data_IF_661767670310
#
_entry.id   IF_661767670310
#
_cell.length_a   1.000
_cell.length_b   1.000
_cell.length_c   1.000
_cell.angle_alpha   90.00
_cell.angle_beta   90.00
_cell.angle_gamma   90.00
#
_symmetry.space_group_name_H-M   'P 1'
#
loop_
_entity.id
_entity.type
_entity.pdbx_description
1 polymer ?
#
# COMPACT_ATOMS: atom_id res chain seq x y z
N UNK A 1 -10.48 -19.45 -14.30
CA UNK A 1 -11.85 -19.07 -14.53
C UNK A 1 -11.88 -17.80 -15.61
N UNK A 2 -12.38 -17.72 -16.92
CA UNK A 2 -12.01 -16.94 -17.88
C UNK A 2 -12.81 -15.54 -18.07
N UNK A 3 -12.65 -14.26 -17.64
CA UNK A 3 -13.21 -13.48 -17.86
C UNK A 3 -13.56 -12.85 -19.19
N UNK A 4 -12.28 -13.49 -19.57
CA UNK A 4 -12.56 -13.09 -21.13
C UNK A 4 -13.91 -13.32 -22.08
N UNK A 5 -14.33 -14.87 -22.15
CA UNK A 5 -15.47 -15.69 -22.05
C UNK A 5 -16.92 -14.84 -21.11
N UNK A 6 -16.66 -14.62 -20.06
CA UNK A 6 -17.92 -13.87 -19.62
C UNK A 6 -18.02 -12.60 -20.50
N UNK A 7 -17.07 -12.24 -20.66
CA UNK A 7 -17.37 -10.61 -21.44
C UNK A 7 -17.53 -10.72 -22.71
N UNK A 8 -17.31 -11.82 -23.42
CA UNK A 8 -17.28 -11.67 -24.91
C UNK A 8 -18.97 -12.78 -25.12
N UNK A 9 -19.56 -13.05 -23.89
CA UNK A 9 -20.90 -13.53 -23.75
C UNK A 9 -21.75 -12.34 -23.46
N UNK A 10 -21.40 -11.06 -23.09
CA UNK A 10 -22.44 -9.86 -23.25
C UNK A 10 -22.37 -9.30 -24.48
N UNK A 11 -23.08 -9.53 -25.26
CA UNK A 11 -23.82 -8.76 -26.38
C UNK A 11 -23.81 -7.50 -26.23
N UNK A 12 -24.81 -7.24 -24.85
CA UNK A 12 -25.65 -5.64 -25.07
C UNK A 12 -25.60 -5.38 -23.19
N UNK A 13 -24.89 -4.29 -22.82
CA UNK A 13 -24.88 -4.17 -21.52
C UNK A 13 -26.11 -3.67 -20.88
N UNK A 14 -27.31 -3.26 -21.46
CA UNK A 14 -28.65 -2.90 -20.81
C UNK A 14 -29.58 -3.95 -21.09
N UNK A 15 -29.39 -5.05 -21.61
CA UNK A 15 -30.26 -6.02 -21.57
C UNK A 15 -29.92 -7.12 -20.29
N UNK A 16 -31.30 -7.39 -19.74
CA UNK A 16 -30.89 -7.81 -18.54
C UNK A 16 -30.46 -9.21 -18.14
N UNK A 17 -31.00 -10.02 -19.41
CA UNK A 17 -29.52 -11.51 -19.46
C UNK A 17 -28.67 -11.49 -18.87
N UNK A 18 -27.44 -10.34 -19.59
CA UNK A 18 -26.26 -9.84 -19.10
C UNK A 18 -25.91 -9.83 -17.65
N UNK A 19 -26.67 -9.09 -16.95
CA UNK A 19 -26.65 -9.14 -15.52
C UNK A 19 -26.93 -10.69 -14.94
N UNK A 20 -27.95 -11.77 -15.80
CA UNK A 20 -27.98 -13.47 -15.15
C UNK A 20 -26.76 -13.72 -15.40
N UNK A 21 -25.80 -14.14 -16.81
CA UNK A 21 -24.47 -13.94 -17.18
C UNK A 21 -23.65 -14.10 -15.82
N UNK A 22 -23.72 -12.69 -15.61
CA UNK A 22 -22.73 -12.34 -13.98
C UNK A 22 -23.13 -13.06 -12.95
N UNK A 23 -24.22 -12.96 -12.81
CA UNK A 23 -24.58 -13.83 -11.39
C UNK A 23 -24.73 -15.22 -11.31
N UNK A 24 -24.82 -15.46 -12.40
CA UNK A 24 -24.07 -17.28 -12.35
C UNK A 24 -22.97 -17.37 -12.67
N UNK A 25 -22.32 -17.21 -12.73
CA UNK A 25 -20.56 -16.61 -12.52
C UNK A 25 -20.57 -16.21 -10.96
N UNK A 26 -21.22 -15.82 -10.37
CA UNK A 26 -21.04 -15.27 -8.73
C UNK A 26 -21.21 -16.39 -8.06
N UNK A 27 -22.39 -17.06 -8.31
CA UNK A 27 -22.76 -18.75 -8.33
C UNK A 27 -21.87 -19.72 -8.00
N UNK A 28 -21.27 -20.34 -9.37
CA UNK A 28 -20.63 -20.71 -9.51
C UNK A 28 -19.15 -20.54 -8.84
N UNK A 29 -19.06 -19.41 -8.58
CA UNK A 29 -17.74 -19.19 -7.47
C UNK A 29 -17.97 -19.69 -6.04
N UNK A 30 -19.28 -19.18 -5.68
CA UNK A 30 -19.52 -19.16 -4.18
C UNK A 30 -19.84 -20.98 -4.06
N UNK A 31 -20.28 -21.52 -4.89
CA UNK A 31 -20.36 -23.16 -5.21
C UNK A 31 -18.89 -23.50 -5.11
N UNK A 32 -17.90 -23.55 -5.60
CA UNK A 32 -16.40 -23.47 -5.63
C UNK A 32 -15.67 -23.40 -4.52
N UNK A 33 -16.13 -22.65 -3.42
CA UNK A 33 -15.42 -21.90 -2.13
C UNK A 33 -16.42 -22.70 -1.39
N UNK A 34 -17.14 -23.15 -1.26
CA UNK A 34 -18.35 -24.02 -0.30
C UNK A 34 -18.02 -25.40 -0.57
N UNK A 35 -17.79 -26.06 -1.64
CA UNK A 35 -17.21 -27.42 -1.68
C UNK A 35 -16.05 -27.46 -1.17
N UNK A 36 -14.92 -26.39 -1.72
CA UNK A 36 -13.42 -26.04 -1.13
C UNK A 36 -13.65 -26.56 0.59
N UNK A 37 -14.82 -25.84 0.99
CA UNK A 37 -14.65 -25.41 3.06
C UNK A 37 -14.89 -26.55 3.21
N UNK A 38 -16.23 -27.36 3.14
CA UNK A 38 -16.75 -28.32 3.48
C UNK A 38 -15.39 -29.90 3.70
N UNK A 39 -14.96 -29.91 2.11
CA UNK A 39 -13.57 -30.55 2.18
C UNK A 39 -12.87 -30.10 3.28
N UNK A 40 -12.44 -29.16 3.58
CA UNK A 40 -11.11 -28.67 4.26
C UNK A 40 -11.80 -29.13 5.72
N UNK A 41 -13.06 -28.40 5.87
CA UNK A 41 -13.58 -28.74 7.45
C UNK A 41 -13.78 -30.42 7.58
N UNK A 42 -14.29 -31.18 6.97
CA UNK A 42 -13.85 -32.90 6.85
C UNK A 42 -12.88 -33.44 7.18
N UNK A 43 -11.46 -32.51 6.38
CA UNK A 43 -9.83 -32.96 6.77
C UNK A 43 -9.48 -32.41 7.96
N UNK A 44 -9.83 -31.49 8.37
CA UNK A 44 -9.20 -30.85 9.24
C UNK A 44 -9.77 -30.43 10.62
N UNK A 45 -10.91 -31.56 10.90
CA UNK A 45 -12.09 -31.36 12.30
C UNK A 45 -11.43 -31.47 13.59
N UNK A 46 -10.47 -32.34 13.72
CA UNK A 46 -10.28 -33.02 14.42
C UNK A 46 -8.67 -32.31 14.64
N UNK A 47 -8.31 -31.41 13.80
CA UNK A 47 -6.57 -30.92 13.64
C UNK A 47 -6.47 -29.93 14.72
N UNK A 48 -5.58 -29.96 15.86
CA UNK A 48 -5.26 -28.70 16.41
C UNK A 48 -3.66 -28.78 16.53
N UNK A 49 -3.45 -27.97 16.77
CA UNK A 49 -1.82 -26.88 16.66
C UNK A 49 -1.07 -27.85 17.73
N UNK A 50 -0.10 -28.19 17.40
CA UNK A 50 0.82 -29.30 17.93
C UNK A 50 2.26 -28.87 18.13
N UNK A 51 2.59 -27.71 16.95
CA UNK A 51 4.05 -27.32 17.04
C UNK A 51 4.07 -25.96 18.04
N UNK A 52 5.50 -25.74 18.28
CA UNK A 52 6.15 -24.92 19.36
C UNK A 52 5.53 -22.89 18.33
N UNK A 53 4.29 -22.64 19.03
CA UNK A 53 3.70 -21.15 18.54
C UNK A 53 4.76 -20.23 19.69
N UNK A 54 5.30 -19.04 18.97
CA UNK A 54 5.29 -18.01 19.88
C UNK A 54 4.11 -17.35 20.08
N UNK A 55 3.99 -16.39 21.16
CA UNK A 55 3.29 -15.86 22.41
C UNK A 55 2.12 -15.38 21.23
N UNK A 56 2.72 -14.51 20.39
CA UNK A 56 1.75 -13.85 20.03
C UNK A 56 1.00 -14.27 18.81
N UNK A 57 1.11 -15.77 18.65
CA UNK A 57 0.50 -16.70 17.14
C UNK A 57 -0.61 -17.46 18.50
N UNK A 58 -1.03 -17.28 20.07
CA UNK A 58 -1.58 -18.29 20.25
C UNK A 58 -2.70 -17.87 20.61
N UNK A 59 -3.67 -16.48 19.30
CA UNK A 59 -4.45 -16.17 19.71
C UNK A 59 -5.27 -16.98 19.28
N UNK A 60 -6.59 -16.88 19.82
CA UNK A 60 -7.97 -17.60 19.92
C UNK A 60 -8.74 -17.17 18.72
N UNK A 61 -8.47 -15.81 18.16
CA UNK A 61 -9.06 -15.06 17.16
C UNK A 61 -8.26 -14.55 15.62
N UNK A 62 -9.48 -14.94 14.93
CA UNK A 62 -8.47 -14.55 13.74
C UNK A 62 -8.71 -13.02 13.62
N UNK A 63 -9.94 -12.60 13.83
CA UNK A 63 -10.71 -11.55 13.37
C UNK A 63 -10.12 -9.80 14.15
N UNK A 64 -9.62 -10.61 15.89
CA UNK A 64 -9.07 -9.27 16.70
C UNK A 64 -8.11 -9.13 16.87
N UNK A 65 -7.34 -8.03 17.05
CA UNK A 65 -6.66 -7.96 16.76
C UNK A 65 -5.52 -8.01 18.24
N UNK A 66 -4.25 -8.90 18.47
CA UNK A 66 -3.79 -9.26 20.14
C UNK A 66 -3.58 -7.92 20.54
N UNK A 67 -4.30 -7.97 21.73
CA UNK A 67 -3.59 -6.76 22.83
C UNK A 67 -2.50 -7.55 22.90
N UNK A 68 -1.57 -6.35 23.62
CA UNK A 68 -0.12 -6.58 23.76
C UNK A 68 -0.49 -6.31 25.24
N UNK A 69 0.15 -7.85 26.48
CA UNK A 69 -0.03 -7.43 27.64
C UNK A 69 2.00 -7.12 28.09
N UNK A 70 1.75 -7.04 29.04
CA UNK A 70 3.17 -6.14 29.80
C UNK A 70 3.94 -7.11 29.90
N UNK A 71 3.43 -8.86 30.02
CA UNK A 71 4.03 -10.12 30.31
C UNK A 71 5.35 -10.70 29.42
N UNK A 72 5.44 -9.91 28.15
CA UNK A 72 6.11 -10.83 27.27
C UNK A 72 6.87 -9.56 26.47
N UNK A 73 7.90 -9.13 26.86
CA UNK A 73 8.65 -7.69 26.34
C UNK A 73 9.63 -8.88 25.20
N UNK A 74 10.11 -9.73 25.46
CA UNK A 74 11.23 -10.26 24.96
C UNK A 74 11.00 -11.17 24.02
N UNK A 75 10.02 -11.74 23.41
CA UNK A 75 9.06 -11.92 21.87
C UNK A 75 8.54 -10.61 21.36
N UNK A 76 9.35 -10.35 19.96
CA UNK A 76 8.73 -8.93 19.52
C UNK A 76 7.93 -9.96 17.95
N UNK A 77 6.91 -9.14 17.51
CA UNK A 77 6.43 -9.92 16.04
C UNK A 77 6.18 -8.21 15.58
N UNK A 78 6.39 -8.44 13.93
CA UNK A 78 6.73 -7.07 13.34
C UNK A 78 5.55 -6.74 13.09
N UNK A 79 5.30 -5.60 12.52
CA UNK A 79 4.10 -4.91 12.60
C UNK A 79 3.73 -4.00 10.84
N UNK A 80 5.26 -4.06 10.75
CA UNK A 80 5.06 -3.47 8.87
C UNK A 80 4.50 -3.89 7.92
N UNK A 81 4.69 -4.07 7.07
CA UNK A 81 3.86 -4.44 5.63
C UNK A 81 4.78 -5.56 5.11
N UNK A 82 4.11 -7.15 4.89
CA UNK A 82 4.39 -8.04 4.95
C UNK A 82 5.64 -8.09 3.47
N UNK A 83 6.39 -8.82 4.08
CA UNK A 83 7.53 -8.41 2.47
C UNK A 83 7.51 -9.55 2.18
N UNK A 84 8.29 -9.64 0.27
CA UNK A 84 8.27 -10.16 -0.45
C UNK A 84 8.58 -12.22 -0.19
N UNK A 85 9.48 -11.89 0.63
CA UNK A 85 10.07 -13.20 1.46
C UNK A 85 8.97 -13.60 2.31
N UNK A 86 8.27 -12.72 3.08
CA UNK A 86 7.05 -13.60 4.23
C UNK A 86 5.89 -13.84 3.14
N UNK A 87 5.38 -13.19 1.93
CA UNK A 87 4.48 -13.84 1.48
C UNK A 87 4.88 -15.19 0.42
N UNK A 88 6.68 -15.63 -0.53
CA UNK A 88 6.46 -16.50 -0.23
C UNK A 88 6.86 -18.13 0.33
N UNK A 89 7.29 -17.45 2.02
CA UNK A 89 7.12 -18.55 3.44
C UNK A 89 5.36 -18.48 3.00
N UNK A 90 4.69 -17.60 3.44
CA UNK A 90 3.09 -18.18 3.23
C UNK A 90 2.73 -19.31 1.99
N UNK A 91 3.24 -18.84 0.86
CA UNK A 91 2.74 -19.75 -0.61
C UNK A 91 3.52 -21.06 -0.54
N UNK A 92 4.95 -21.31 0.07
CA UNK A 92 5.36 -22.47 0.64
C UNK A 92 4.82 -23.18 1.74
N UNK A 93 4.21 -22.58 2.62
CA UNK A 93 3.79 -23.08 3.99
C UNK A 93 2.08 -23.63 2.85
N UNK A 94 1.43 -22.61 2.36
CA UNK A 94 0.09 -23.26 2.11
C UNK A 94 0.18 -24.91 0.73
N UNK A 95 1.55 -24.46 0.13
CA UNK A 95 1.99 -25.82 -0.98
C UNK A 95 2.06 -27.39 -0.18
N UNK A 96 2.49 -27.02 1.30
CA UNK A 96 3.12 -28.10 2.10
C UNK A 96 1.79 -28.62 3.22
N UNK A 97 1.00 -28.20 3.14
CA UNK A 97 -0.68 -28.05 3.58
C UNK A 97 -1.34 -28.88 2.81
N UNK A 98 -1.70 -28.34 1.77
CA UNK A 98 -2.27 -29.00 0.52
C UNK A 98 -1.35 -30.32 -0.09
N UNK A 99 -0.25 -30.46 0.29
CA UNK A 99 0.55 -31.81 0.02
C UNK A 99 -0.03 -32.79 0.73
N UNK A 100 0.27 -32.52 2.33
CA UNK A 100 -0.13 -32.94 3.79
C UNK A 100 -1.09 -33.62 3.81
N UNK A 101 -2.60 -32.71 3.24
CA UNK A 101 -3.55 -33.20 3.48
C UNK A 101 -4.70 -33.64 1.84
N UNK A 102 -3.69 -33.76 0.72
CA UNK A 102 -4.09 -34.12 -0.50
C UNK A 102 -5.28 -33.44 -1.00
N UNK A 103 -5.30 -31.88 -0.72
CA UNK A 103 -6.20 -31.36 -1.02
C UNK A 103 -5.74 -30.76 -2.35
N UNK A 104 -6.51 -30.13 -3.23
CA UNK A 104 -6.52 -29.06 -4.73
C UNK A 104 -6.22 -27.36 -3.95
N UNK A 105 -5.21 -27.21 -4.85
CA UNK A 105 -4.50 -25.96 -5.06
C UNK A 105 -5.74 -24.86 -5.24
N UNK A 106 -6.85 -24.54 -4.00
CA UNK A 106 -7.63 -23.44 -3.58
C UNK A 106 -7.24 -22.38 -2.58
N UNK A 107 -6.06 -21.85 -2.99
CA UNK A 107 -5.68 -20.89 -2.15
C UNK A 107 -6.89 -19.60 -2.52
N UNK A 108 -7.51 -19.42 -2.98
CA UNK A 108 -8.16 -17.98 -3.45
C UNK A 108 -9.73 -18.55 -2.91
N UNK A 109 -9.99 -19.90 -2.86
CA UNK A 109 -11.47 -20.10 -2.40
C UNK A 109 -10.69 -19.95 -0.93
N UNK A 110 -10.07 -20.13 -0.23
CA UNK A 110 -9.55 -19.98 1.27
C UNK A 110 -9.61 -18.63 1.65
N UNK A 111 -9.39 -17.60 0.67
CA UNK A 111 -9.07 -16.60 1.07
C UNK A 111 -10.44 -15.66 0.80
N UNK A 112 -11.23 -16.19 -0.17
CA UNK A 112 -12.53 -15.60 -0.36
C UNK A 112 -13.92 -16.56 0.72
N UNK A 113 -13.25 -17.13 1.89
CA UNK A 113 -14.47 -18.18 2.38
C UNK A 113 -15.08 -16.36 3.30
N UNK A 114 -16.54 -17.30 3.63
CA UNK A 114 -17.17 -15.81 4.35
C UNK A 114 -18.16 -17.04 5.16
N UNK A 115 -18.77 -16.95 6.54
CA UNK A 115 -18.88 -17.57 7.24
C UNK A 115 -20.80 -17.24 6.83
N UNK A 116 -21.08 -18.14 6.24
CA UNK A 116 -22.82 -18.28 5.69
C UNK A 116 -23.59 -18.11 6.64
N UNK A 117 -23.70 -17.79 7.58
CA UNK A 117 -24.73 -18.03 8.88
C UNK A 117 -24.01 -16.32 9.74
N UNK A 118 -23.07 -15.89 9.23
CA UNK A 118 -22.86 -14.73 10.37
C UNK A 118 -22.44 -15.49 11.85
N UNK A 119 -22.20 -16.50 12.03
CA UNK A 119 -21.63 -17.53 12.82
C UNK A 119 -20.08 -17.12 13.05
N UNK A 120 -20.27 -15.61 13.96
CA UNK A 120 -18.34 -15.40 14.61
C UNK A 120 -17.76 -16.19 15.46
N UNK A 121 -18.50 -17.23 15.98
CA UNK A 121 -18.67 -17.93 17.20
C UNK A 121 -16.93 -18.83 17.06
N UNK A 122 -16.20 -18.16 18.07
CA UNK A 122 -14.84 -19.17 17.69
C UNK A 122 -14.55 -20.31 17.87
N UNK A 123 -15.66 -21.03 18.22
CA UNK A 123 -15.79 -22.06 18.88
C UNK A 123 -16.44 -23.12 17.44
N UNK A 124 -16.93 -22.10 16.70
CA UNK A 124 -17.71 -23.51 15.52
C UNK A 124 -16.75 -23.60 14.75
N UNK A 125 -16.80 -24.87 14.08
CA UNK A 125 -15.73 -26.08 13.52
C UNK A 125 -15.30 -25.69 12.09
N UNK A 126 -15.82 -24.59 11.59
CA UNK A 126 -15.74 -23.68 10.61
C UNK A 126 -14.43 -22.68 11.56
N UNK A 127 -14.91 -21.74 12.16
CA UNK A 127 -13.97 -21.11 12.84
C UNK A 127 -12.28 -21.58 13.42
N UNK A 128 -12.42 -22.99 13.74
CA UNK A 128 -11.43 -24.20 14.54
C UNK A 128 -10.54 -24.26 13.37
N UNK A 129 -11.05 -25.06 12.07
CA UNK A 129 -10.21 -25.09 11.12
C UNK A 129 -10.03 -23.58 10.49
N UNK A 130 -10.60 -22.99 10.55
CA UNK A 130 -9.83 -21.56 9.91
C UNK A 130 -8.58 -21.28 10.81
N UNK A 131 -8.45 -21.00 11.76
CA UNK A 131 -7.45 -20.84 12.52
C UNK A 131 -6.52 -21.79 12.84
N UNK A 132 -6.73 -23.04 12.44
CA UNK A 132 -5.47 -24.18 12.11
C UNK A 132 -5.11 -23.70 11.00
N UNK A 133 -5.52 -23.40 9.58
CA UNK A 133 -5.20 -23.49 8.41
C UNK A 133 -4.14 -22.31 8.72
N UNK A 134 -4.51 -20.96 8.96
CA UNK A 134 -4.15 -19.65 9.09
C UNK A 134 -2.83 -19.57 9.66
N UNK A 135 -2.93 -20.81 11.09
CA UNK A 135 -1.78 -20.91 12.04
C UNK A 135 -0.65 -21.73 11.32
N UNK A 136 -0.97 -22.26 10.54
CA UNK A 136 0.07 -23.31 9.69
C UNK A 136 0.55 -22.61 8.50
N UNK A 137 -0.42 -21.58 8.15
CA UNK A 137 0.28 -20.75 7.00
C UNK A 137 1.41 -19.60 7.90
N UNK A 138 1.18 -19.50 9.28
CA UNK A 138 1.83 -18.64 9.93
C UNK A 138 3.25 -19.10 10.33
N UNK A 139 3.24 -20.36 10.09
CA UNK A 139 4.70 -21.41 10.11
C UNK A 139 5.99 -20.62 10.02
N UNK A 140 7.02 -20.03 11.28
CA UNK A 140 8.01 -19.79 10.87
C UNK A 140 8.41 -18.32 10.04
N UNK A 141 7.22 -17.39 10.76
CA UNK A 141 7.19 -15.62 10.34
C UNK A 141 7.03 -14.99 11.83
N UNK A 142 7.67 -13.96 12.16
CA UNK A 142 7.80 -13.09 13.11
C UNK A 142 6.32 -12.38 12.48
N UNK A 143 5.39 -12.89 13.10
CA UNK A 143 3.90 -12.66 12.08
C UNK A 143 2.48 -12.88 13.51
N UNK A 144 1.67 -12.07 13.44
CA UNK A 144 0.52 -12.64 14.28
C UNK A 144 -0.30 -13.96 13.02
N UNK A 145 -1.13 -14.44 13.56
CA UNK A 145 -1.74 -15.21 12.56
C UNK A 145 -2.77 -14.24 12.01
N UNK A 146 -3.36 -13.48 12.94
CA UNK A 146 -4.35 -12.45 12.64
C UNK A 146 -3.69 -11.68 11.63
N UNK A 147 -2.45 -11.04 11.46
CA UNK A 147 -1.66 -10.73 10.41
C UNK A 147 -1.23 -11.50 9.19
N UNK A 148 -1.16 -12.47 9.45
CA UNK A 148 -0.92 -13.74 7.78
C UNK A 148 -2.34 -13.94 7.50
N UNK A 149 -3.43 -14.57 8.49
CA UNK A 149 -4.92 -14.55 7.61
C UNK A 149 -5.47 -13.22 7.02
N UNK A 150 -5.28 -12.17 7.37
CA UNK A 150 -5.29 -10.81 6.79
C UNK A 150 -4.99 -10.21 5.57
N UNK A 151 -3.35 -10.66 5.35
CA UNK A 151 -2.43 -10.79 4.53
C UNK A 151 -3.21 -11.90 3.07
N UNK A 152 -3.94 -12.45 3.63
CA UNK A 152 -4.10 -14.18 2.76
C UNK A 152 -5.53 -13.75 2.46
N UNK A 153 -6.38 -12.82 2.87
CA UNK A 153 -7.64 -12.55 2.53
C UNK A 153 -7.49 -11.37 1.76
N UNK A 154 -6.35 -10.82 1.64
CA UNK A 154 -6.75 -9.56 0.92
C UNK A 154 -5.21 -9.33 -0.08
N UNK A 155 -4.48 -10.67 -0.29
CA UNK A 155 -3.78 -10.53 -0.99
C UNK A 155 -3.86 -11.95 -2.34
N UNK A 156 -4.34 -12.82 -1.54
CA UNK A 156 -4.51 -14.17 -2.30
C UNK A 156 -5.69 -13.66 -3.29
N UNK A 157 -5.50 -13.96 -4.30
CA UNK A 157 -6.13 -13.78 -5.36
C UNK A 157 -4.89 -12.42 -6.56
N UNK A 158 -5.36 -12.47 -7.53
CA UNK A 158 -5.04 -11.62 -8.48
C UNK A 158 -5.03 -10.11 -7.96
N UNK A 159 -4.90 -9.78 -6.92
CA UNK A 159 -4.80 -7.89 -7.06
C UNK A 159 -4.15 -7.79 -7.84
N UNK A 160 -4.78 -7.33 -9.06
CA UNK A 160 -4.53 -6.82 -10.56
C UNK A 160 -4.65 -5.72 -10.14
N UNK A 161 -3.63 -4.84 -9.54
CA UNK A 161 -3.56 -3.03 -9.08
C UNK A 161 -2.88 -2.42 -10.78
N UNK A 162 -3.06 -3.20 -12.03
CA UNK A 162 -3.03 -2.68 -13.02
C UNK A 162 -4.47 -1.53 -13.75
N UNK A 163 -4.15 -1.37 -15.04
CA UNK A 163 -5.48 -0.60 -15.54
C UNK A 163 -6.60 -2.25 -15.77
N UNK A 164 -7.39 -1.49 -15.59
CA UNK A 164 -8.85 -2.85 -16.17
C UNK A 164 -8.70 -2.89 -17.29
N UNK A 165 -8.95 -4.03 -17.55
CA UNK A 165 -8.75 -4.14 -19.29
C UNK A 165 -10.52 -4.09 -20.17
N UNK A 166 -10.77 -3.99 -21.07
CA UNK A 166 -11.95 -3.59 -21.84
C UNK A 166 -13.08 -4.73 -21.05
N UNK A 167 -12.31 -5.85 -21.11
CA UNK A 167 -13.09 -7.36 -20.91
C UNK A 167 -13.93 -6.90 -19.13
N UNK A 168 -13.05 -6.47 -18.38
CA UNK A 168 -13.26 -5.91 -16.95
C UNK A 168 -14.66 -4.73 -16.92
N UNK A 169 -13.98 -3.69 -17.68
CA UNK A 169 -14.83 -2.60 -18.02
C UNK A 169 -16.21 -3.09 -18.25
N UNK A 170 -16.13 -4.03 -19.42
CA UNK A 170 -17.58 -4.16 -19.81
C UNK A 170 -18.64 -5.21 -18.42
N UNK A 171 -17.70 -5.84 -17.95
CA UNK A 171 -18.93 -6.55 -17.15
C UNK A 171 -18.69 -5.62 -16.17
N UNK A 172 -18.08 -4.46 -15.63
CA UNK A 172 -18.21 -3.64 -14.94
C UNK A 172 -19.60 -2.72 -15.04
N UNK A 173 -19.40 -2.44 -16.53
CA UNK A 173 -20.74 -1.79 -16.93
C UNK A 173 -22.39 -2.32 -16.43
N UNK A 174 -22.48 -3.70 -16.90
CA UNK A 174 -23.35 -4.47 -16.52
C UNK A 174 -23.71 -4.19 -15.06
N UNK A 175 -23.01 -4.70 -14.18
CA UNK A 175 -23.06 -4.66 -12.64
C UNK A 175 -23.33 -2.96 -12.16
N UNK A 176 -23.28 -2.03 -12.94
CA UNK A 176 -23.14 -0.80 -12.34
C UNK A 176 -24.86 -0.01 -12.77
N UNK A 177 -25.15 -0.83 -14.27
CA UNK A 177 -26.11 -0.76 -14.59
C UNK A 177 -27.46 -1.16 -13.96
N UNK A 178 -27.36 -2.88 -13.57
CA UNK A 178 -28.47 -3.22 -13.64
C UNK A 178 -28.43 -3.36 -11.83
N UNK A 179 -27.14 -3.10 -11.04
CA UNK A 179 -27.22 -4.00 -9.51
C UNK A 179 -26.01 -2.93 -8.85
N UNK A 180 -26.63 -1.66 -9.18
CA UNK A 180 -25.49 -0.60 -8.33
C UNK A 180 -25.04 -0.39 -6.92
N UNK A 181 -26.15 -0.89 -6.12
CA UNK A 181 -25.77 -1.08 -5.35
C UNK A 181 -25.04 -2.59 -4.47
N UNK A 182 -25.17 -3.63 -5.25
CA UNK A 182 -24.29 -4.51 -4.81
C UNK A 182 -23.41 -5.05 -5.84
N UNK A 183 -22.93 -4.05 -6.98
CA UNK A 183 -21.75 -4.21 -7.85
C UNK A 183 -20.57 -4.11 -7.73
N UNK A 184 -20.61 -3.74 -6.36
CA UNK A 184 -18.97 -3.53 -5.73
C UNK A 184 -18.38 -5.15 -4.97
N UNK A 185 -19.66 -5.42 -4.50
CA UNK A 185 -19.47 -7.05 -3.92
C UNK A 185 -19.38 -7.67 -4.88
N UNK A 186 -20.39 -8.04 -6.50
CA UNK A 186 -20.38 -8.69 -6.62
C UNK A 186 -18.83 -8.50 -8.13
N UNK A 187 -18.51 -7.39 -8.45
CA UNK A 187 -16.87 -6.95 -9.02
C UNK A 187 -16.14 -7.30 -8.55
N UNK A 188 -15.97 -7.34 -7.09
CA UNK A 188 -14.88 -7.88 -6.21
C UNK A 188 -14.72 -9.28 -6.21
N UNK A 189 -15.49 -9.66 -6.42
CA UNK A 189 -15.45 -11.64 -6.35
C UNK A 189 -15.30 -12.03 -7.25
N UNK A 190 -15.90 -11.23 -8.72
CA UNK A 190 -15.47 -12.05 -10.29
C UNK A 190 -14.08 -11.03 -10.84
N UNK A 191 -13.67 -9.70 -10.82
CA UNK A 191 -12.82 -9.47 -10.80
C UNK A 191 -11.28 -9.50 -10.34
N UNK A 192 -11.68 -10.03 -9.01
CA UNK A 192 -10.35 -10.39 -7.70
C UNK A 192 -9.87 -9.13 -7.22
N UNK A 193 -10.58 -8.41 -7.75
CA UNK A 193 -10.18 -6.50 -7.64
C UNK A 193 -10.94 -6.40 -6.03
N UNK A 194 -9.79 -5.34 -5.53
CA UNK A 194 -9.88 -4.20 -4.20
C UNK A 194 -11.69 -3.29 -4.57
N UNK A 195 -12.27 -3.63 -3.68
CA UNK A 195 -13.19 -2.95 -3.41
C UNK A 195 -13.09 -1.53 -3.25
N UNK A 196 -12.51 -1.00 -3.18
CA UNK A 196 -12.10 0.64 -2.81
C UNK A 196 -11.53 1.25 -4.21
N UNK A 197 -10.54 0.43 -5.44
CA UNK A 197 -10.67 0.48 -6.46
C UNK A 197 -11.50 0.70 -7.04
N UNK A 198 -13.18 -0.14 -6.93
CA UNK A 198 -14.16 -0.22 -7.76
C UNK A 198 -15.38 0.67 -7.45
N UNK A 199 -15.57 1.17 -6.07
CA UNK A 199 -15.82 2.41 -5.61
C UNK A 199 -15.43 3.23 -6.11
N UNK A 200 -14.51 3.60 -6.28
CA UNK A 200 -13.55 5.28 -6.92
C UNK A 200 -14.05 5.22 -8.89
N UNK A 201 -14.59 3.79 -9.02
CA UNK A 201 -14.93 4.26 -10.72
C UNK A 201 -16.37 3.94 -10.53
N UNK A 202 -17.20 3.77 -9.72
CA UNK A 202 -18.46 3.89 -9.55
C UNK A 202 -18.64 5.27 -9.35
N UNK A 203 -17.80 5.99 -8.28
CA UNK A 203 -17.96 7.53 -8.19
C UNK A 203 -17.76 8.21 -9.34
N UNK A 204 -16.61 7.60 -9.76
CA UNK A 204 -16.17 8.62 -11.26
C UNK A 204 -16.98 8.19 -12.51
N UNK A 205 -18.01 7.49 -12.61
CA UNK A 205 -18.97 6.98 -13.68
C UNK A 205 -20.37 8.48 -12.60
N UNK A 206 -20.81 8.05 -11.80
CA UNK A 206 -21.95 9.15 -11.49
C UNK A 206 -21.86 10.37 -11.15
N UNK A 207 -20.85 10.88 -10.39
CA UNK A 207 -20.17 12.03 -9.86
C UNK A 207 -19.31 12.68 -10.95
N UNK A 208 -18.91 12.31 -11.75
CA UNK A 208 -17.29 12.80 -12.54
C UNK A 208 -16.21 12.27 -11.69
N UNK A 209 -14.91 12.79 -12.67
CA UNK A 209 -13.72 12.66 -11.95
C UNK A 209 -13.25 13.93 -11.71
N UNK A 210 -13.51 13.97 -10.12
CA UNK A 210 -13.14 15.81 -9.16
C UNK A 210 -11.75 16.19 -10.40
N UNK A 211 -12.15 18.04 -10.06
CA UNK A 211 -11.72 18.67 -10.84
C UNK A 211 -9.63 18.14 -9.90
N UNK A 212 -8.97 17.91 -10.54
CA UNK A 212 -7.14 18.04 -10.08
C UNK A 212 -6.98 19.70 -10.14
N UNK A 213 -7.34 20.45 -8.88
CA UNK A 213 -6.75 21.94 -9.04
C UNK A 213 -5.21 21.56 -8.59
N UNK A 214 -4.42 22.02 -9.99
CA UNK A 214 -2.91 22.11 -9.84
C UNK A 214 -2.51 23.50 -8.88
N UNK A 215 -2.30 23.61 -8.01
CA UNK A 215 -1.46 24.84 -7.31
C UNK A 215 0.41 24.54 -8.31
N UNK A 216 0.16 26.10 -8.49
CA UNK A 216 1.76 26.51 -8.76
C UNK A 216 2.12 26.97 -8.02
N UNK A 217 3.30 26.67 -7.31
CA UNK A 217 4.30 26.77 -6.01
C UNK A 217 4.80 27.98 -6.44
N UNK A 218 4.15 28.84 -6.14
CA UNK A 218 5.12 30.33 -5.99
C UNK A 218 5.43 30.61 -4.22
N UNK A 219 6.82 31.47 -4.33
CA UNK A 219 7.31 31.74 -2.89
C UNK A 219 6.35 32.20 -2.01
N UNK A 220 5.06 33.76 -2.62
CA UNK A 220 4.19 33.65 -1.98
C UNK A 220 3.40 33.24 -1.19
N UNK A 221 2.75 31.94 -2.11
CA UNK A 221 2.22 30.75 -1.92
C UNK A 221 2.82 30.09 -0.92
N UNK A 222 4.17 29.42 -1.11
CA UNK A 222 5.05 28.98 0.05
C UNK A 222 5.08 29.45 1.42
N UNK A 223 5.17 30.85 1.14
CA UNK A 223 5.15 31.88 2.63
C UNK A 223 3.65 31.63 3.35
N UNK A 224 2.62 32.00 2.77
CA UNK A 224 1.17 31.76 2.92
C UNK A 224 0.62 30.35 3.71
N UNK A 225 1.19 29.53 3.18
CA UNK A 225 1.54 28.08 3.72
C UNK A 225 2.30 28.18 4.98
N UNK A 226 3.34 28.00 5.13
CA UNK A 226 4.33 28.39 6.21
C UNK A 226 3.32 28.95 7.45
N UNK A 227 2.73 30.53 6.86
CA UNK A 227 2.39 31.06 8.24
C UNK A 227 1.41 30.45 8.92
N UNK A 228 0.33 29.84 7.51
CA UNK A 228 -0.92 29.42 8.21
C UNK A 228 -0.27 27.84 9.00
N UNK A 229 0.90 27.31 8.88
CA UNK A 229 1.35 26.15 9.45
C UNK A 229 1.81 26.71 10.80
N UNK A 230 2.30 27.57 10.62
CA UNK A 230 2.81 28.23 12.23
C UNK A 230 1.40 28.55 13.02
N UNK A 231 0.75 29.43 12.04
CA UNK A 231 -0.33 29.90 13.10
C UNK A 231 -1.74 28.76 13.58
N UNK A 232 -1.32 27.57 12.85
CA UNK A 232 -2.34 26.35 13.37
C UNK A 232 -2.01 25.58 14.16
N UNK A 233 -0.32 25.62 14.44
CA UNK A 233 0.32 24.64 15.46
C UNK A 233 0.87 25.68 16.27
N UNK A 234 1.08 26.65 16.71
CA UNK A 234 1.40 27.63 17.59
C UNK A 234 3.36 27.92 17.34
N UNK A 235 3.62 27.23 16.46
CA UNK A 235 5.59 26.97 16.78
C UNK A 235 5.99 27.93 15.87
N UNK A 236 7.42 27.95 15.82
CA UNK A 236 8.51 28.72 15.28
C UNK A 236 8.51 28.25 14.48
N UNK A 237 9.48 28.61 13.01
CA UNK A 237 10.26 28.08 12.10
C UNK A 237 10.80 27.06 12.45
N UNK A 238 11.61 27.56 13.37
CA UNK A 238 13.00 25.62 13.92
C UNK A 238 12.03 24.68 14.31
N UNK A 239 11.07 24.91 14.93
CA UNK A 239 10.32 24.05 16.17
C UNK A 239 9.62 23.01 15.32
N UNK A 240 8.79 23.52 13.57
CA UNK A 240 8.74 22.86 13.30
C UNK A 240 9.60 21.49 12.38
N UNK A 241 10.73 21.95 12.70
CA UNK A 241 11.47 21.09 11.74
C UNK A 241 11.40 19.43 12.40
N UNK A 242 11.12 19.03 13.38
CA UNK A 242 10.93 17.41 14.01
C UNK A 242 9.95 17.33 14.38
N UNK A 243 9.15 18.12 14.01
CA UNK A 243 7.42 17.88 14.45
C UNK A 243 6.60 17.24 13.75
N UNK A 244 6.03 16.02 14.06
CA UNK A 244 4.55 15.27 13.16
C UNK A 244 3.40 15.93 13.71
N UNK A 245 2.46 16.61 12.58
CA UNK A 245 1.11 17.64 12.40
C UNK A 245 0.13 16.40 12.49
N UNK A 246 -0.45 16.42 13.14
CA UNK A 246 -2.21 15.31 13.56
C UNK A 246 -2.81 15.69 12.29
N UNK A 247 -3.69 15.11 11.77
CA UNK A 247 -4.68 15.49 10.94
C UNK A 247 -5.22 16.57 10.83
N UNK A 248 -5.78 16.78 12.54
CA UNK A 248 -6.35 18.29 12.49
C UNK A 248 -5.75 19.49 12.22
N UNK A 249 -4.31 19.87 12.21
CA UNK A 249 -3.53 20.67 11.48
C UNK A 249 -3.89 20.87 10.09
N UNK A 250 -3.65 19.87 9.71
CA UNK A 250 -3.26 19.66 8.33
C UNK A 250 -4.66 19.93 7.46
N UNK A 251 -5.71 19.72 8.37
CA UNK A 251 -7.57 20.24 8.04
C UNK A 251 -7.36 21.65 7.94
N UNK A 252 -7.07 22.29 9.21
CA UNK A 252 -7.31 23.57 9.02
C UNK A 252 -6.61 24.32 7.91
N UNK A 253 -5.39 23.81 7.64
CA UNK A 253 -4.42 24.51 6.57
C UNK A 253 -5.02 24.19 5.31
N UNK A 254 -5.82 23.08 5.12
CA UNK A 254 -6.56 23.28 3.53
C UNK A 254 -7.19 23.84 3.64
N UNK A 255 -8.15 23.85 4.77
CA UNK A 255 -9.06 25.29 4.55
C UNK A 255 -8.58 26.88 4.15
N UNK A 256 -7.59 26.64 4.85
CA UNK A 256 -6.58 28.19 4.64
C UNK A 256 -6.25 28.28 3.19
N UNK A 257 -5.53 27.02 2.48
CA UNK A 257 -5.15 26.93 1.65
C UNK A 257 -6.22 27.10 0.18
N UNK A 258 -7.52 26.03 0.38
CA UNK A 258 -8.40 25.70 -0.54
C UNK A 258 -7.60 24.34 -1.43
N UNK A 259 -7.04 23.62 -0.59
CA UNK A 259 -5.94 22.67 -1.27
C UNK A 259 -5.96 21.38 -0.58
N UNK A 260 -6.49 20.32 -1.25
CA UNK A 260 -6.51 18.82 0.43
C UNK A 260 -5.02 18.91 0.66
N UNK A 261 -5.43 18.15 1.92
CA UNK A 261 -4.09 18.66 3.40
C UNK A 261 -3.09 17.28 2.31
N UNK A 262 -3.42 16.31 2.34
CA UNK A 262 -2.73 15.14 1.08
C UNK A 262 -1.47 16.29 0.19
N UNK A 263 -2.32 17.01 -0.43
CA UNK A 263 -1.44 17.51 -1.47
C UNK A 263 -0.02 18.40 -0.48
N UNK A 264 -0.90 19.66 0.12
CA UNK A 264 0.02 20.37 1.12
C UNK A 264 1.02 19.41 2.09
N UNK A 265 0.80 18.06 2.53
CA UNK A 265 1.89 17.76 3.26
C UNK A 265 2.84 16.79 2.38
N UNK A 266 2.45 16.32 1.40
CA UNK A 266 3.34 16.06 0.33
C UNK A 266 4.22 16.88 -0.35
N UNK A 267 3.65 18.82 -0.16
CA UNK A 267 4.42 20.20 -0.96
C UNK A 267 5.44 20.38 0.55
N UNK A 268 5.38 19.95 1.26
CA UNK A 268 5.81 20.23 2.78
C UNK A 268 6.96 19.35 3.08
N UNK A 269 6.61 18.07 3.05
CA UNK A 269 7.55 17.10 3.28
C UNK A 269 8.79 16.80 1.57
N UNK A 270 8.08 17.04 0.85
CA UNK A 270 9.00 16.80 -0.56
C UNK A 270 9.42 18.17 -0.89
N UNK A 271 9.50 18.80 -0.42
CA UNK A 271 9.81 20.41 -0.99
C UNK A 271 10.66 21.48 0.30
N UNK A 272 9.33 21.81 0.63
CA UNK A 272 9.56 23.15 1.57
C UNK A 272 10.53 22.55 2.97
N UNK A 273 10.05 21.78 3.71
CA UNK A 273 10.68 21.25 4.42
C UNK A 273 12.07 20.86 4.32
N UNK A 274 12.95 20.46 3.37
CA UNK A 274 14.04 20.20 3.15
C UNK A 274 14.91 21.95 2.75
N UNK A 275 14.04 22.85 1.43
CA UNK A 275 14.30 24.15 1.81
C UNK A 275 14.79 24.67 2.96
N UNK A 276 13.68 24.41 3.82
CA UNK A 276 14.08 25.81 5.20
C UNK A 276 15.43 24.97 6.10
N UNK A 277 15.37 23.67 6.09
CA UNK A 277 15.99 23.02 6.99
C UNK A 277 17.54 22.35 6.81
N UNK A 278 17.92 22.38 5.51
CA UNK A 278 18.69 21.90 5.18
C UNK A 278 20.00 23.32 4.90
N UNK A 279 20.80 23.58 5.48
CA UNK A 279 21.50 24.62 6.15
C UNK A 279 22.61 24.49 4.69
N UNK A 280 23.16 23.35 4.21
CA UNK A 280 23.99 23.35 3.18
C UNK A 280 23.57 23.60 1.79
N UNK A 281 24.74 23.80 0.67
CA UNK A 281 24.44 24.05 -0.67
C UNK A 281 24.72 22.77 -1.03
N UNK A 282 23.98 21.95 -1.50
CA UNK A 282 23.41 20.21 -2.48
C UNK A 282 23.53 20.55 -3.80
N UNK A 283 24.14 20.11 -4.58
CA UNK A 283 24.20 19.30 -5.61
C UNK A 283 23.22 18.50 -5.80
N UNK A 284 22.04 18.25 -6.57
CA UNK A 284 20.96 17.27 -6.35
C UNK A 284 21.45 15.86 -6.87
N UNK A 285 22.69 16.29 -7.81
CA UNK A 285 22.75 14.99 -8.56
C UNK A 285 23.98 14.16 -7.28
N UNK A 286 24.57 15.58 -6.70
CA UNK A 286 25.70 14.55 -5.43
C UNK A 286 25.01 14.20 -4.88
N UNK A 287 23.88 14.62 -3.89
CA UNK A 287 23.23 13.89 -2.97
C UNK A 287 22.34 12.42 -3.66
N UNK A 288 21.87 12.60 -5.30
CA UNK A 288 21.78 10.91 -5.75
C UNK A 288 22.97 9.90 -5.54
N UNK A 289 23.92 10.14 -5.71
CA UNK A 289 24.67 9.70 -5.84
C UNK A 289 25.35 9.06 -4.81
N UNK A 290 24.98 10.12 -3.53
CA UNK A 290 25.28 9.58 -2.13
C UNK A 290 24.45 8.02 -1.69
N UNK A 291 23.02 8.99 -1.75
CA UNK A 291 21.65 7.54 -1.49
C UNK A 291 21.95 6.54 -2.78
N UNK A 292 22.51 6.18 -3.80
CA UNK A 292 22.41 5.21 -4.49
C UNK A 292 23.51 4.02 -3.93
N UNK A 293 24.67 4.76 -3.64
CA UNK A 293 26.12 4.26 -3.05
C UNK A 293 25.39 3.73 -1.54
N UNK A 294 24.68 4.24 -0.66
CA UNK A 294 24.32 4.14 0.48
C UNK A 294 23.75 2.71 0.41
N UNK A 295 22.55 2.88 -0.72
CA UNK A 295 21.23 2.11 -0.88
C UNK A 295 22.36 0.40 -1.30
N UNK A 296 23.24 0.36 -1.84
CA UNK A 296 24.12 -0.68 -2.10
C UNK A 296 24.55 -1.59 -0.80
N UNK A 297 24.90 -0.71 0.55
CA UNK A 297 25.10 -0.99 1.66
C UNK A 297 24.03 -2.06 2.42
N UNK A 298 22.80 -1.48 1.88
CA UNK A 298 21.72 -2.09 2.88
C UNK A 298 21.27 -3.50 2.09
N UNK A 299 20.61 -4.70 2.82
CA UNK A 299 20.49 -5.99 2.48
C UNK A 299 18.78 -5.75 1.60
N UNK A 300 18.71 -4.28 0.66
CA UNK A 300 17.56 -4.09 -0.14
C UNK A 300 17.89 -5.06 -1.36
N UNK A 301 16.82 -6.03 -1.71
CA UNK A 301 16.71 -6.94 -3.34
C UNK A 301 16.24 -5.89 -4.10
N UNK A 302 15.06 -5.11 -3.64
CA UNK A 302 14.50 -4.99 -5.13
C UNK A 302 14.12 -3.36 -4.30
N UNK A 303 13.37 -1.98 -5.31
CA UNK A 303 13.48 -1.00 -5.15
C UNK A 303 12.23 -0.92 -3.70
N UNK A 304 11.34 -1.17 -4.40
CA UNK A 304 10.02 -1.41 -3.22
C UNK A 304 10.23 -1.84 -2.10
N UNK A 305 11.37 -2.90 -1.12
CA UNK A 305 12.28 -3.47 0.25
C UNK A 305 12.60 -1.85 0.76
N UNK A 306 13.02 -0.83 0.04
CA UNK A 306 14.16 0.54 0.70
C UNK A 306 12.80 1.08 1.45
N UNK A 307 13.41 0.94 2.73
CA UNK A 307 12.76 1.58 3.97
C UNK A 307 13.25 3.07 4.00
N UNK A 308 12.77 4.22 3.36
CA UNK A 308 13.09 5.27 3.14
C UNK A 308 13.18 6.05 4.50
N UNK A 309 12.33 5.60 5.97
CA UNK A 309 12.34 6.37 6.82
C UNK A 309 13.19 5.83 7.46
N UNK A 310 13.61 4.66 7.14
CA UNK A 310 15.38 4.54 8.12
C UNK A 310 16.21 4.93 7.75
N UNK A 311 16.63 5.33 6.16
CA UNK A 311 17.40 5.82 5.58
C UNK A 311 17.80 6.85 5.50
N UNK A 312 16.48 8.01 5.71
CA UNK A 312 16.56 9.64 6.47
C UNK A 312 17.35 9.58 7.33
N UNK A 313 17.68 8.73 8.23
CA UNK A 313 18.25 9.00 9.16
C UNK A 313 19.96 8.55 9.09
N UNK A 314 20.73 7.95 8.40
CA UNK A 314 21.93 8.42 7.76
C UNK A 314 22.33 9.84 6.92
N UNK A 315 21.08 10.49 7.09
CA UNK A 315 21.28 12.11 6.60
C UNK A 315 21.45 12.98 7.72
N UNK A 316 21.84 14.23 7.67
CA UNK A 316 21.89 15.25 8.46
C UNK A 316 20.57 15.82 8.92
N UNK A 317 20.21 16.30 10.09
CA UNK A 317 18.70 17.07 10.22
C UNK A 317 18.48 17.90 8.64
N UNK A 318 17.17 17.78 8.70
CA UNK A 318 16.36 18.50 7.95
C UNK A 318 15.91 17.67 6.52
N UNK A 319 16.28 16.77 6.22
CA UNK A 319 16.09 15.61 5.10
C UNK A 319 14.85 14.95 5.77
N UNK A 320 14.31 14.76 4.50
CA UNK A 320 13.01 13.86 4.54
C UNK A 320 13.00 12.63 3.83
N UNK A 321 12.37 11.41 4.54
CA UNK A 321 12.14 10.27 3.46
C UNK A 321 11.27 10.67 2.23
N UNK A 322 10.63 11.71 1.81
CA UNK A 322 9.62 12.11 0.82
C UNK A 322 10.78 12.36 -0.01
N UNK A 323 11.72 13.40 0.51
CA UNK A 323 13.13 14.07 -0.19
C UNK A 323 13.67 13.33 -1.25
N UNK A 324 14.35 12.88 -0.32
CA UNK A 324 15.26 11.33 -0.86
C UNK A 324 14.52 10.43 -1.81
N UNK A 325 13.37 9.85 -1.30
CA UNK A 325 12.45 8.95 -2.41
C UNK A 325 12.08 9.55 -3.58
N UNK A 326 12.00 10.86 -3.80
CA UNK A 326 11.35 11.61 -4.52
C UNK A 326 12.69 11.96 -5.41
N UNK A 327 13.91 12.28 -4.55
CA UNK A 327 15.13 12.57 -5.73
C UNK A 327 15.52 11.49 -6.37
N UNK A 328 15.39 10.20 -5.90
CA UNK A 328 16.02 8.84 -6.44
C UNK A 328 15.02 8.41 -7.48
N UNK A 329 13.18 8.57 -7.16
CA UNK A 329 12.80 7.92 -8.12
C UNK A 329 12.27 8.64 -9.15
N UNK A 330 12.79 9.74 -9.49
CA UNK A 330 13.04 10.51 -10.89
C UNK A 330 13.95 9.71 -11.86
N UNK A 331 14.95 9.35 -11.31
CA UNK A 331 16.02 8.52 -12.04
C UNK A 331 15.69 7.09 -12.55
N UNK A 332 15.20 6.82 -11.73
CA UNK A 332 14.50 5.22 -11.82
C UNK A 332 13.34 4.60 -12.83
N UNK A 333 12.54 5.78 -12.59
CA UNK A 333 10.61 5.24 -13.30
C UNK A 333 10.89 5.37 -14.39
N UNK A 334 12.00 5.48 -15.51
CA UNK A 334 11.80 5.11 -17.07
C UNK A 334 12.54 3.40 -17.24
N UNK A 335 13.18 3.30 -16.15
CA UNK A 335 13.29 1.66 -16.49
C UNK A 335 11.96 0.57 -16.26
N UNK A 336 12.32 0.22 -17.08
CA UNK A 336 10.55 -0.73 -17.21
C UNK A 336 11.06 -1.74 -16.23
N UNK A 337 9.56 -1.98 -15.51
CA UNK A 337 9.46 -3.21 -14.24
C UNK A 337 10.39 -2.87 -12.96
N UNK A 338 11.07 -1.41 -12.92
CA UNK A 338 11.95 -0.92 -11.90
C UNK A 338 11.66 -0.89 -10.71
N UNK A 339 10.03 -1.31 -10.24
CA UNK A 339 10.06 -2.29 -9.28
C UNK A 339 10.19 -3.68 -8.56
N UNK A 340 10.45 -4.61 -9.47
CA UNK A 340 10.67 -5.54 -9.23
C UNK A 340 12.39 -6.52 -9.92
N UNK A 341 13.08 -5.79 -10.63
CA UNK A 341 13.99 -5.98 -11.32
C UNK A 341 15.10 -5.58 -9.73
N UNK A 342 16.45 -6.61 -9.98
CA UNK A 342 17.33 -6.20 -8.95
C UNK A 342 17.52 -5.12 -8.43
N UNK A 343 17.85 -4.57 -7.25
CA UNK A 343 18.09 -3.09 -7.17
C UNK A 343 19.49 -3.02 -7.24
N UNK A 344 20.25 -3.83 -7.47
CA UNK A 344 21.69 -3.52 -8.47
C UNK A 344 21.52 -2.95 -9.49
N UNK A 345 21.08 -3.72 -10.32
CA UNK A 345 20.46 -3.55 -11.94
C UNK A 345 20.31 -1.95 -11.99
N UNK A 346 19.58 -1.61 -11.12
CA UNK A 346 18.40 -0.35 -10.83
C UNK A 346 19.22 1.02 -10.23
N UNK A 347 20.11 0.75 -9.49
CA UNK A 347 21.43 1.62 -9.48
C UNK A 347 22.49 1.54 -10.43
N UNK A 348 22.82 0.64 -10.60
CA UNK A 348 23.64 0.81 -11.65
C UNK A 348 23.25 1.91 -12.76
N UNK A 349 21.86 1.18 -13.78
CA UNK A 349 21.03 2.01 -14.60
C UNK A 349 20.89 3.62 -13.84
N UNK A 350 20.56 3.80 -13.03
CA UNK A 350 20.42 4.75 -12.07
C UNK A 350 21.66 5.87 -12.26
N UNK A 351 22.51 5.49 -12.01
CA UNK A 351 24.29 6.25 -11.86
C UNK A 351 24.88 5.87 -13.26
N UNK A 352 24.16 5.41 -14.37
CA UNK A 352 24.64 5.72 -15.69
C UNK A 352 24.09 7.16 -16.34
N UNK A 353 22.59 6.94 -15.75
CA UNK A 353 21.86 7.90 -16.13
C UNK A 353 22.09 9.33 -15.31
N UNK A 354 22.75 9.21 -14.03
CA UNK A 354 22.86 10.68 -13.42
C UNK A 354 24.23 11.65 -13.70
N UNK A 355 25.14 11.14 -14.97
CA UNK A 355 25.99 11.47 -16.06
C UNK A 355 25.73 11.82 -17.30
N UNK A 356 24.14 12.36 -17.11
CA UNK A 356 23.61 13.17 -18.20
C UNK A 356 23.86 14.54 -18.07
N UNK A 357 23.89 15.44 -19.23
CA UNK A 357 24.38 17.16 -19.05
C UNK A 357 22.89 17.53 -17.87
N UNK A 358 21.62 17.20 -18.19
CA UNK A 358 20.48 17.83 -17.80
C UNK A 358 20.44 17.67 -15.98
N UNK A 359 21.02 17.05 -15.68
CA UNK A 359 21.37 16.97 -13.79
C UNK A 359 22.57 17.61 -13.66
N UNK A 360 23.80 18.27 -13.70
CA UNK A 360 24.85 18.36 -13.29
C UNK A 360 24.44 19.45 -12.80
N UNK A 361 23.75 20.27 -12.90
CA UNK A 361 23.78 21.81 -12.06
C UNK A 361 22.23 22.27 -11.63
N UNK A 362 21.68 21.28 -11.00
CA UNK A 362 20.57 21.43 -10.48
C UNK A 362 20.37 21.49 -8.82
N UNK A 363 20.95 22.77 -8.09
CA UNK A 363 21.13 22.88 -7.06
C UNK A 363 19.41 23.24 -5.90
N UNK A 364 19.37 22.34 -4.63
CA UNK A 364 18.46 23.06 -3.76
C UNK A 364 18.57 24.76 -3.37
N UNK A 365 17.07 25.06 -3.66
CA UNK A 365 17.19 26.19 -3.42
C UNK A 365 16.71 26.36 -1.76
N UNK A 366 17.43 26.91 -1.21
CA UNK A 366 17.45 26.68 0.13
C UNK A 366 16.94 28.15 0.64
N UNK A 367 15.43 28.16 1.72
CA UNK A 367 15.23 29.41 2.10
C UNK A 367 15.18 29.75 3.43
N UNK A 368 14.73 31.22 3.73
CA UNK A 368 14.49 31.58 4.98
C UNK A 368 13.89 32.55 5.12
N UNK A 369 13.03 32.99 6.04
CA UNK A 369 12.11 34.41 6.32
C UNK A 369 13.31 34.86 6.52
N UNK A 370 12.64 36.21 5.92
CA UNK A 370 13.17 37.33 5.71
C UNK A 370 12.35 38.80 7.07
N UNK A 371 13.25 40.12 7.39
CA UNK A 371 12.25 40.80 8.18
C UNK A 371 10.76 40.83 8.31
N UNK A 372 10.17 41.13 6.92
CA UNK A 372 8.91 41.09 6.63
C UNK A 372 7.83 39.70 6.74
N UNK A 373 8.62 38.48 7.12
CA UNK A 373 8.30 37.02 7.42
C UNK A 373 7.92 36.61 6.41
N UNK A 374 8.70 36.96 5.12
CA UNK A 374 8.21 36.17 3.92
C UNK A 374 9.77 35.25 3.63
N UNK A 375 9.26 34.22 2.53
CA UNK A 375 10.28 33.58 2.05
C UNK A 375 11.00 33.77 1.13
N UNK A 376 12.74 34.14 1.12
CA UNK A 376 13.58 34.58 0.32
C UNK A 376 14.88 33.44 0.32
N UNK A 377 15.01 33.42 -1.17
CA UNK A 377 15.98 32.75 -1.05
C UNK A 377 17.65 32.71 -1.25
N UNK A 378 18.29 31.59 -0.01
CA UNK A 378 19.43 32.12 0.23
C UNK A 378 20.16 32.03 -0.59
N UNK A 379 21.20 32.90 -1.20
CA UNK A 379 22.42 33.15 -2.11
C UNK A 379 23.30 32.44 -1.34
N UNK A 380 24.27 31.58 -1.63
CA UNK A 380 25.48 31.04 -1.19
C UNK A 380 26.28 31.54 -2.44
N UNK A 381 26.96 32.43 -1.62
CA UNK A 381 28.37 32.45 -2.47
C UNK A 381 29.01 31.46 -3.79
N UNK A 382 29.14 31.87 -4.54
CA UNK A 382 30.07 30.58 -5.81
C UNK A 382 31.68 30.42 -5.20
N UNK A 383 31.58 29.40 -4.26
CA UNK A 383 33.07 28.43 -4.05
C UNK A 383 33.15 28.14 -5.07
#
# INVERSE_FOLDING_TARGET
>A
MDLKKLADEIDDITDPTAIEKVLFHIYQIQEEDDEFMELLIETCKEEIVLWEQPWYQLSSCLTRKLQETNENADEQYRTDAISKKEDEKIKKNWRKFIKKYNLPDKFVSFARWRNKHGCRNPNAQQEKVRRYVAAYLARGLQRTIYQVYKYVMTHTGENVKKQYTPEEEKIMKVCFYHKPEKAVTYLSAILCREPRGIYKRLAYINNGKPPRKRMNWTLNLATKFLTSLMKHTGLTVDELKCKKFDLSVWLKIQDDMDHSHAYLQKFWYKYLHPQLFIKCDIKLNRLRKKIFKLLRSYPYKVWTDIRWKELVNDFPEGYTHMFLYTICSSAVRPYRDYLTTPLEDIIEYALAKTKKARYKERRLKTLKLNDQGQLEQVQYSKA
#
